data_IF_798600318938
#
_entry.id   IF_798600318938
#
_cell.length_a   1.000
_cell.length_b   1.000
_cell.length_c   1.000
_cell.angle_alpha   90.00
_cell.angle_beta   90.00
_cell.angle_gamma   90.00
#
_symmetry.space_group_name_H-M   'P 1'
#
loop_
_entity.id
_entity.type
_entity.pdbx_description
1 polymer ?
#
# COMPACT_ATOMS: atom_id res chain seq x y z
N UNK A 1 -11.30 5.40 -14.41
CA UNK A 1 -11.48 3.54 -13.95
C UNK A 1 -11.92 3.64 -13.08
N UNK A 2 -12.75 2.56 -13.11
CA UNK A 2 -13.31 2.24 -11.85
C UNK A 2 -12.62 0.22 -10.73
N UNK A 3 -12.14 0.28 -10.06
CA UNK A 3 -11.60 -1.44 -9.24
C UNK A 3 -12.71 -2.25 -10.04
N UNK A 4 -12.13 -3.44 -10.36
CA UNK A 4 -13.40 -4.66 -10.38
C UNK A 4 -13.24 -5.72 -9.19
N UNK A 5 -12.36 -6.27 -9.09
CA UNK A 5 -11.76 -7.09 -8.05
C UNK A 5 -10.95 -6.52 -6.77
N UNK A 6 -11.47 -6.28 -5.38
CA UNK A 6 -10.46 -5.96 -4.03
C UNK A 6 -10.54 -7.19 -3.48
N UNK A 7 -9.53 -7.80 -3.02
CA UNK A 7 -8.75 -8.64 -1.99
C UNK A 7 -8.79 -8.31 -0.38
N UNK A 8 -9.34 -8.79 1.10
CA UNK A 8 -9.14 -8.53 1.66
C UNK A 8 -8.70 -9.33 2.66
N UNK A 9 -7.36 -9.33 2.99
CA UNK A 9 -6.52 -10.18 4.11
C UNK A 9 -7.29 -10.26 5.56
N UNK A 10 -7.81 -11.45 5.82
CA UNK A 10 -8.38 -11.85 6.66
C UNK A 10 -7.95 -12.88 7.86
N UNK A 11 -8.21 -12.44 9.16
CA UNK A 11 -7.46 -13.04 10.32
C UNK A 11 -8.32 -13.37 11.50
N UNK A 12 -9.35 -12.23 11.70
CA UNK A 12 -10.29 -11.82 12.77
C UNK A 12 -9.18 -11.29 13.80
N UNK A 13 -8.58 -10.56 13.28
CA UNK A 13 -8.03 -9.68 14.23
C UNK A 13 -8.30 -8.02 14.16
N UNK A 14 -8.18 -6.98 15.09
CA UNK A 14 -8.68 -5.46 15.05
C UNK A 14 -8.01 -4.80 13.79
N UNK A 15 -6.85 -5.30 13.36
CA UNK A 15 -6.41 -4.42 12.35
C UNK A 15 -7.00 -5.16 11.15
N UNK A 16 -7.37 -6.31 11.07
CA UNK A 16 -7.63 -7.25 9.79
C UNK A 16 -9.47 -6.52 9.53
N UNK A 17 -10.52 -6.70 10.95
CA UNK A 17 -11.38 -6.39 10.55
C UNK A 17 -11.34 -4.93 10.05
N UNK A 18 -10.85 -3.57 10.31
CA UNK A 18 -10.81 -2.51 9.86
C UNK A 18 -10.10 -2.39 7.98
N UNK A 19 -9.42 -3.32 8.08
CA UNK A 19 -8.92 -4.12 6.30
C UNK A 19 -10.02 -4.34 5.79
N UNK A 20 -10.59 -5.15 6.32
CA UNK A 20 -11.76 -5.66 6.04
C UNK A 20 -13.11 -4.65 5.45
N UNK A 21 -13.40 -3.66 6.11
CA UNK A 21 -14.17 -2.56 6.15
C UNK A 21 -13.77 -1.59 5.42
N UNK A 22 -12.19 -1.23 5.13
CA UNK A 22 -11.88 -0.50 4.11
C UNK A 22 -12.68 -0.46 2.94
N UNK A 23 -11.95 -1.72 2.56
CA UNK A 23 -12.39 -2.72 1.28
C UNK A 23 -13.95 -3.09 0.99
N UNK A 24 -14.62 -3.06 2.07
CA UNK A 24 -15.82 -3.55 1.49
C UNK A 24 -16.53 -1.58 1.25
N UNK A 25 -16.01 -0.85 1.96
CA UNK A 25 -16.22 0.61 1.50
C UNK A 25 -15.96 0.56 -0.01
N UNK A 26 -14.89 0.47 -0.45
CA UNK A 26 -14.03 0.87 -1.58
C UNK A 26 -15.00 -0.52 -2.91
N UNK A 27 -15.22 -1.61 -2.38
CA UNK A 27 -15.90 -1.96 -3.09
C UNK A 27 -17.82 -1.84 -3.52
N UNK A 28 -17.95 -1.45 -2.36
CA UNK A 28 -19.48 -0.58 -2.94
C UNK A 28 -19.39 0.53 -3.31
N UNK A 29 -18.09 1.61 -3.01
CA UNK A 29 -17.81 2.80 -3.78
C UNK A 29 -18.29 2.24 -5.63
N UNK A 30 -16.83 1.43 -5.77
CA UNK A 30 -16.77 1.28 -7.21
C UNK A 30 -17.76 -0.09 -7.85
N UNK A 31 -18.28 -0.44 -7.30
CA UNK A 31 -18.99 -1.68 -7.82
C UNK A 31 -18.39 -2.96 -7.75
N UNK A 32 -17.20 -2.97 -7.20
CA UNK A 32 -16.39 -4.11 -7.24
C UNK A 32 -16.77 -5.44 -6.59
N UNK A 33 -16.10 -6.60 -6.99
CA UNK A 33 -16.31 -7.59 -6.10
C UNK A 33 -15.09 -7.62 -4.92
N UNK A 34 -15.91 -8.40 -3.79
CA UNK A 34 -14.85 -8.37 -2.68
C UNK A 34 -14.50 -9.56 -2.44
N UNK A 35 -13.20 -9.69 -2.46
CA UNK A 35 -12.70 -11.45 -1.75
C UNK A 35 -12.31 -10.85 -0.68
N UNK A 36 -12.78 -12.46 0.14
CA UNK A 36 -12.01 -12.23 1.75
C UNK A 36 -11.00 -13.28 1.51
N UNK A 37 -9.93 -13.03 2.07
CA UNK A 37 -8.76 -14.12 1.83
C UNK A 37 -8.09 -14.52 3.16
N UNK A 38 -8.74 -15.39 3.64
CA UNK A 38 -8.38 -16.18 4.90
C UNK A 38 -6.95 -17.70 4.57
N UNK A 39 -5.70 -17.29 4.88
CA UNK A 39 -4.57 -18.28 4.58
C UNK A 39 -4.80 -19.23 5.72
N UNK A 40 -4.97 -20.45 5.57
CA UNK A 40 -5.03 -21.62 6.30
C UNK A 40 -3.41 -22.01 6.54
N UNK A 41 -2.21 -22.01 7.83
CA UNK A 41 -1.14 -22.72 7.63
C UNK A 41 -1.56 -23.99 7.96
N UNK A 42 -0.30 -24.75 7.38
CA UNK A 42 -0.26 -26.32 7.67
C UNK A 42 0.33 -26.39 9.12
N UNK A 43 -0.52 -27.23 9.79
CA UNK A 43 -0.18 -27.57 11.27
C UNK A 43 1.80 -27.69 11.49
N UNK A 44 1.94 -27.07 12.25
CA UNK A 44 3.21 -26.98 12.89
C UNK A 44 3.51 -28.32 13.08
N UNK A 45 4.75 -29.63 12.33
CA UNK A 45 5.03 -30.58 12.48
C UNK A 45 5.81 -30.50 14.30
N UNK A 46 5.04 -30.01 15.17
CA UNK A 46 6.07 -29.89 16.41
C UNK A 46 6.26 -31.30 16.84
N UNK A 47 7.66 -31.80 17.38
CA UNK A 47 7.84 -32.72 17.76
C UNK A 47 7.72 -32.41 19.08
N UNK A 48 6.16 -33.26 19.32
CA UNK A 48 5.49 -33.08 20.68
C UNK A 48 5.58 -34.90 20.58
N UNK A 49 4.83 -34.99 22.02
CA UNK A 49 4.59 -36.42 22.59
C UNK A 49 2.62 -36.10 22.04
N UNK A 50 2.81 -37.97 21.59
CA UNK A 50 1.83 -38.07 20.54
C UNK A 50 0.35 -37.78 21.10
N UNK A 51 0.08 -37.35 22.72
CA UNK A 51 -1.18 -36.84 23.39
C UNK A 51 -1.20 -35.16 23.02
N UNK A 52 -0.12 -34.54 23.39
CA UNK A 52 0.12 -33.15 23.04
C UNK A 52 0.42 -33.00 21.52
N UNK A 53 0.28 -33.00 20.90
CA UNK A 53 0.07 -33.53 19.56
C UNK A 53 -1.54 -33.43 19.12
N UNK A 54 -2.22 -34.21 19.37
CA UNK A 54 -3.06 -34.28 19.47
C UNK A 54 -4.59 -33.47 19.55
N UNK A 55 -4.32 -33.07 21.38
CA UNK A 55 -4.73 -31.88 21.96
C UNK A 55 -4.54 -30.47 20.86
N UNK A 56 -3.43 -30.45 20.45
CA UNK A 56 -2.92 -29.49 19.59
C UNK A 56 -3.68 -29.45 18.33
N UNK A 57 -3.69 -30.44 17.63
CA UNK A 57 -4.39 -30.93 16.24
C UNK A 57 -6.36 -30.16 16.91
N UNK A 58 -6.78 -30.66 17.98
CA UNK A 58 -8.23 -30.46 18.16
C UNK A 58 -8.35 -29.05 18.41
N UNK A 59 -7.44 -28.06 19.04
CA UNK A 59 -7.72 -26.71 19.49
C UNK A 59 -7.21 -26.06 18.12
N UNK A 60 -6.27 -26.74 17.15
CA UNK A 60 -6.06 -25.46 15.90
C UNK A 60 -7.69 -25.76 15.43
N UNK A 61 -7.66 -26.99 15.07
CA UNK A 61 -9.30 -27.26 14.18
C UNK A 61 -10.19 -26.67 14.87
N UNK A 62 -10.62 -26.47 15.89
CA UNK A 62 -11.81 -25.76 16.70
C UNK A 62 -11.14 -24.50 16.26
N UNK A 63 -10.09 -23.68 16.24
CA UNK A 63 -9.81 -22.33 16.15
C UNK A 63 -9.89 -22.17 14.94
N UNK A 64 -9.83 -23.02 13.81
CA UNK A 64 -10.16 -22.69 12.17
C UNK A 64 -11.44 -21.99 11.99
N UNK A 65 -12.28 -23.42 12.58
CA UNK A 65 -13.51 -23.37 12.72
C UNK A 65 -14.26 -21.99 13.18
N UNK A 66 -14.18 -21.42 14.71
CA UNK A 66 -14.50 -20.20 14.87
C UNK A 66 -14.21 -19.37 13.61
N UNK A 67 -12.88 -19.31 13.34
CA UNK A 67 -12.16 -17.92 11.74
C UNK A 67 -13.80 -18.23 10.83
N UNK A 68 -13.32 -19.69 10.38
CA UNK A 68 -14.39 -19.46 9.16
C UNK A 68 -15.92 -19.42 9.55
N UNK A 69 -16.23 -19.65 10.89
CA UNK A 69 -17.40 -18.94 11.02
C UNK A 69 -17.80 -17.93 10.85
N UNK A 70 -16.88 -16.93 11.49
CA UNK A 70 -16.73 -15.83 12.16
C UNK A 70 -17.16 -14.90 10.36
N UNK A 71 -16.07 -15.26 9.77
CA UNK A 71 -16.00 -14.66 8.31
C UNK A 71 -17.17 -15.18 7.15
N UNK A 72 -17.70 -16.22 7.84
CA UNK A 72 -18.74 -16.82 6.75
C UNK A 72 -20.11 -15.61 7.16
N UNK A 73 -20.20 -15.10 8.43
CA UNK A 73 -20.91 -13.82 9.20
C UNK A 73 -20.69 -13.02 8.14
N UNK A 74 -19.38 -12.33 8.60
CA UNK A 74 -19.28 -11.20 7.89
C UNK A 74 -19.24 -10.92 6.11
N UNK A 75 -19.24 -12.53 5.43
CA UNK A 75 -19.59 -12.30 4.17
C UNK A 75 -21.15 -12.24 3.95
N UNK A 76 -22.06 -12.62 5.01
CA UNK A 76 -23.20 -12.60 4.56
C UNK A 76 -23.98 -11.39 5.07
N UNK A 77 -23.09 -10.47 6.43
CA UNK A 77 -23.71 -9.29 6.51
C UNK A 77 -23.37 -7.93 5.28
N UNK A 78 -21.96 -8.38 4.47
CA UNK A 78 -21.92 -7.30 3.72
C UNK A 78 -22.45 -7.99 2.17
N UNK A 79 -23.20 -8.92 1.96
CA UNK A 79 -23.68 -9.26 0.76
C UNK A 79 -25.44 -8.60 1.06
N UNK A 80 -26.10 -8.82 2.45
CA UNK A 80 -27.30 -8.40 2.86
C UNK A 80 -26.96 -6.54 2.33
N UNK A 81 -25.27 -6.11 2.53
CA UNK A 81 -25.56 -4.59 2.12
C UNK A 81 -25.33 -4.34 0.94
N UNK A 82 -25.33 -5.73 -0.31
CA UNK A 82 -25.28 -5.00 -1.43
C UNK A 82 -24.24 -5.83 -2.15
N UNK A 83 -23.40 -5.98 -1.32
CA UNK A 83 -21.47 -6.06 -1.74
C UNK A 83 -21.31 -7.37 -2.26
N UNK A 84 -21.07 -7.23 -3.96
CA UNK A 84 -20.58 -8.74 -3.81
C UNK A 84 -19.59 -9.42 -3.11
N UNK A 85 -19.42 -10.20 -2.65
CA UNK A 85 -18.31 -11.03 -1.33
C UNK A 85 -18.06 -12.67 -1.61
N UNK A 86 -17.10 -12.62 -1.37
CA UNK A 86 -16.78 -14.18 -1.29
C UNK A 86 -15.64 -14.09 -0.56
N UNK A 87 -15.37 -15.97 -0.09
CA UNK A 87 -14.17 -16.21 0.72
C UNK A 87 -13.41 -17.08 0.12
N UNK A 88 -12.54 -16.88 0.36
CA UNK A 88 -11.23 -17.82 -0.22
C UNK A 88 -10.27 -18.36 1.36
N UNK A 89 -10.35 -19.84 1.31
CA UNK A 89 -9.44 -20.22 2.38
C UNK A 89 -7.78 -20.95 1.97
N UNK A 90 -7.00 -20.53 0.93
CA UNK A 90 -5.86 -20.95 0.54
C UNK A 90 -5.07 -21.52 1.36
N UNK A 91 -4.91 -22.94 1.42
CA UNK A 91 -3.48 -23.65 2.38
C UNK A 91 -2.33 -23.05 2.15
N UNK A 92 -1.37 -22.40 2.63
CA UNK A 92 0.08 -22.47 2.83
C UNK A 92 0.47 -21.03 3.72
N UNK A 93 1.88 -20.18 3.28
CA UNK A 93 2.56 -19.48 4.07
C UNK A 93 1.44 -18.25 3.73
N UNK A 94 0.58 -16.97 4.45
CA UNK A 94 0.09 -16.34 4.21
C UNK A 94 0.10 -15.19 2.76
N UNK A 95 1.32 -14.52 3.18
CA UNK A 95 1.62 -13.51 2.28
C UNK A 95 1.86 -14.44 0.68
N UNK A 96 2.46 -15.69 0.45
CA UNK A 96 2.52 -16.16 -0.82
C UNK A 96 1.06 -16.56 -1.48
N UNK A 97 -0.03 -17.04 -0.33
CA UNK A 97 -1.36 -17.48 -0.54
C UNK A 97 -2.47 -16.81 -1.45
N UNK A 98 -2.07 -15.07 -0.03
CA UNK A 98 -3.49 -14.06 -0.74
C UNK A 98 -2.79 -13.57 -2.44
N UNK A 99 -1.28 -13.55 -2.27
CA UNK A 99 -0.57 -13.42 -3.80
C UNK A 99 -1.31 -14.15 -4.97
N UNK A 100 -1.21 -15.55 -4.57
CA UNK A 100 -1.92 -16.51 -5.51
C UNK A 100 -3.33 -16.14 -5.68
N UNK A 101 -4.34 -15.93 -4.54
CA UNK A 101 -5.64 -15.74 -4.92
C UNK A 101 -5.67 -14.18 -5.48
N UNK A 102 -4.89 -13.25 -5.66
CA UNK A 102 -4.98 -12.20 -6.05
C UNK A 102 -4.68 -12.19 -7.79
N UNK A 103 -4.00 -13.14 -8.16
CA UNK A 103 -4.03 -13.26 -9.32
C UNK A 103 -4.80 -14.45 -9.88
N UNK A 104 -5.47 -15.08 -9.07
CA UNK A 104 -6.49 -15.55 -9.91
C UNK A 104 -7.76 -15.14 -10.29
N UNK A 105 -8.22 -14.21 -8.90
CA UNK A 105 -9.15 -13.41 -9.68
C UNK A 105 -8.64 -12.04 -10.32
N UNK A 106 -7.76 -12.09 -10.84
CA UNK A 106 -7.14 -10.83 -11.59
C UNK A 106 -7.26 -9.20 -10.44
N UNK A 107 -7.13 -9.61 -9.24
CA UNK A 107 -7.65 -8.46 -8.42
C UNK A 107 -6.50 -7.29 -9.08
N UNK A 108 -7.73 -5.67 -8.52
CA UNK A 108 -7.02 -4.52 -8.79
C UNK A 108 -6.37 -3.66 -7.68
N UNK A 109 -6.67 -4.57 -6.45
CA UNK A 109 -6.28 -3.86 -5.09
C UNK A 109 -6.56 -5.31 -3.86
N UNK A 110 -5.30 -5.03 -3.29
CA UNK A 110 -5.22 -6.07 -2.17
C UNK A 110 -5.43 -5.14 -0.64
N UNK A 111 -6.38 -5.15 0.42
CA UNK A 111 -6.87 -4.37 1.24
C UNK A 111 -5.89 -5.38 2.45
N UNK A 112 -4.84 -4.89 3.45
CA UNK A 112 -4.46 -5.70 4.55
C UNK A 112 -4.23 -4.74 5.70
N UNK A 113 -4.31 -5.36 6.85
CA UNK A 113 -4.14 -4.17 8.12
C UNK A 113 -2.51 -4.73 8.28
N UNK A 114 -1.84 -3.63 9.28
CA UNK A 114 -0.29 -3.14 9.25
C UNK A 114 0.06 -4.66 10.26
N UNK A 115 -0.58 -5.30 10.95
CA UNK A 115 -0.22 -6.59 11.79
C UNK A 115 -1.63 -7.40 11.88
N UNK A 116 -1.28 -8.42 12.66
CA UNK A 116 -2.52 -9.67 12.62
C UNK A 116 -2.35 -9.35 14.21
N UNK A 117 -2.71 -10.81 14.90
CA UNK A 117 -2.67 -11.33 16.25
C UNK A 117 -1.81 -10.93 17.41
N UNK A 118 -0.25 -11.15 17.00
CA UNK A 118 0.76 -10.35 17.60
C UNK A 118 1.04 -8.98 17.71
N UNK A 119 0.06 -8.31 17.82
CA UNK A 119 -0.18 -7.02 18.35
C UNK A 119 1.46 -6.10 18.96
N UNK A 120 2.24 -6.29 18.27
CA UNK A 120 3.20 -5.65 18.39
C UNK A 120 3.27 -4.09 17.97
N UNK A 121 3.96 -3.62 18.56
CA UNK A 121 4.05 -1.94 18.37
C UNK A 121 3.70 -1.21 17.07
N UNK A 122 3.39 -0.20 17.21
CA UNK A 122 2.80 0.64 16.19
C UNK A 122 3.46 1.13 15.29
N UNK A 123 4.94 0.72 15.23
CA UNK A 123 5.86 0.86 14.30
C UNK A 123 6.58 -0.33 13.51
N UNK A 124 5.86 -1.87 13.91
CA UNK A 124 6.26 -2.85 13.28
C UNK A 124 5.74 -2.86 12.00
N UNK A 125 5.61 -3.43 10.56
CA UNK A 125 4.73 -4.18 9.84
C UNK A 125 5.05 -5.52 10.12
N UNK A 126 3.49 -6.37 9.88
CA UNK A 126 3.37 -7.47 10.42
C UNK A 126 4.30 -8.55 9.07
N UNK A 127 4.65 -9.45 9.30
CA UNK A 127 5.43 -10.91 8.48
C UNK A 127 4.07 -10.69 7.27
N UNK A 128 3.41 -11.04 7.37
CA UNK A 128 2.17 -11.42 6.35
C UNK A 128 2.11 -10.71 5.86
N UNK A 129 1.87 -9.04 5.85
CA UNK A 129 1.64 -7.75 5.20
C UNK A 129 3.00 -7.60 4.55
N UNK A 130 4.38 -7.92 4.91
CA UNK A 130 5.83 -7.68 4.24
C UNK A 130 5.73 -8.71 3.52
N UNK A 131 5.29 -9.88 3.33
CA UNK A 131 5.13 -10.80 2.39
C UNK A 131 4.04 -10.34 0.98
N UNK A 132 3.08 -9.96 1.81
CA UNK A 132 1.93 -9.67 0.89
C UNK A 132 3.17 -8.69 -0.04
N UNK A 133 3.16 -7.38 0.13
CA UNK A 133 4.14 -6.09 -0.70
C UNK A 133 4.89 -6.47 -1.24
N UNK A 134 5.92 -8.05 -1.17
CA UNK A 134 6.86 -8.38 -1.95
C UNK A 134 6.22 -9.22 -3.06
N UNK A 135 5.18 -9.73 -2.44
CA UNK A 135 4.40 -11.20 -3.55
C UNK A 135 3.12 -10.41 -4.38
N UNK A 136 2.83 -9.25 -4.20
CA UNK A 136 1.04 -9.16 -4.85
C UNK A 136 1.40 -8.62 -6.28
N UNK A 137 0.67 -8.95 -6.88
CA UNK A 137 0.34 -8.52 -8.87
C UNK A 137 0.03 -7.55 -9.28
N UNK A 138 -1.04 -7.03 -8.08
CA UNK A 138 -1.29 -5.91 -8.07
C UNK A 138 -0.95 -4.87 -6.85
N UNK A 139 -1.69 -3.37 -6.58
CA UNK A 139 -1.72 -2.58 -5.53
C UNK A 139 -2.11 -2.82 -4.06
N UNK A 140 -1.39 -2.71 -3.26
CA UNK A 140 -1.69 -2.80 -1.71
C UNK A 140 -1.60 -1.84 -1.14
N UNK A 141 -3.34 -1.83 -0.78
CA UNK A 141 -3.60 -0.54 0.67
C UNK A 141 -3.38 -1.10 1.90
N UNK A 142 -2.32 -0.89 2.74
CA UNK A 142 -1.69 -0.84 4.11
C UNK A 142 -2.74 -0.13 4.90
N UNK A 143 -3.38 -0.36 5.38
CA UNK A 143 -4.55 -0.04 6.62
C UNK A 143 -4.59 0.88 7.61
N UNK A 144 -4.21 1.70 8.60
CA UNK A 144 -3.96 2.05 9.22
C UNK A 144 -5.03 3.47 10.10
N UNK A 145 -5.00 3.43 11.03
CA UNK A 145 -5.55 3.53 12.21
C UNK A 145 -7.37 3.53 12.15
N UNK A 146 -8.29 3.99 13.19
CA UNK A 146 -9.90 3.98 13.48
C UNK A 146 -10.33 4.69 11.61
N UNK A 147 -9.88 5.58 11.04
CA UNK A 147 -10.32 6.11 10.16
C UNK A 147 -11.15 4.97 9.06
N UNK A 148 -12.32 5.14 9.72
CA UNK A 148 -13.00 4.03 8.57
C UNK A 148 -13.85 5.12 7.39
N UNK A 149 -13.34 6.30 7.10
CA UNK A 149 -13.61 7.51 6.24
C UNK A 149 -13.63 6.85 5.01
N UNK A 150 -14.39 6.92 4.11
CA UNK A 150 -14.00 6.73 3.03
C UNK A 150 -14.94 7.86 2.24
N UNK A 151 -14.63 8.12 0.88
CA UNK A 151 -13.26 8.18 0.15
C UNK A 151 -12.34 8.83 1.04
N UNK A 152 -11.13 8.71 0.66
CA UNK A 152 -10.17 9.50 1.03
C UNK A 152 -10.05 10.99 0.77
N UNK A 153 -10.25 12.03 1.96
CA UNK A 153 -10.27 13.49 1.32
C UNK A 153 -9.06 14.36 1.64
N UNK A 154 -7.66 13.45 2.16
CA UNK A 154 -6.78 14.71 1.86
C UNK A 154 -5.54 13.32 1.71
N UNK A 155 -5.23 13.02 0.41
CA UNK A 155 -3.85 11.90 0.17
C UNK A 155 -2.99 12.58 -0.61
N UNK A 156 -1.35 12.35 0.05
CA UNK A 156 -0.69 12.41 -0.36
C UNK A 156 0.43 11.50 -1.26
N UNK A 157 1.01 11.88 -2.59
CA UNK A 157 1.50 10.79 -3.05
C UNK A 157 3.42 11.61 -3.25
N UNK A 158 4.03 10.67 -3.30
CA UNK A 158 5.25 10.94 -2.70
C UNK A 158 5.96 10.50 -3.93
N UNK A 159 6.60 11.06 -5.38
CA UNK A 159 7.06 11.34 -6.32
C UNK A 159 8.53 11.55 -6.53
N UNK A 160 9.03 10.44 -6.86
CA UNK A 160 10.58 10.12 -7.87
C UNK A 160 10.11 10.69 -9.30
N UNK A 161 9.08 10.85 -9.77
CA UNK A 161 8.68 10.65 -11.15
C UNK A 161 9.41 9.33 -12.10
N UNK A 162 9.52 8.41 -11.29
CA UNK A 162 9.80 7.22 -11.81
C UNK A 162 8.35 6.53 -12.38
N UNK A 163 8.21 5.50 -13.43
CA UNK A 163 6.74 5.37 -13.86
C UNK A 163 5.94 4.57 -12.44
N UNK A 164 6.57 3.90 -11.55
CA UNK A 164 5.90 3.79 -10.26
C UNK A 164 5.22 4.78 -9.58
N UNK A 165 6.13 5.46 -9.28
CA UNK A 165 5.90 6.88 -8.53
C UNK A 165 4.17 7.73 -9.58
N UNK A 166 4.14 7.78 -10.40
CA UNK A 166 3.25 8.04 -11.92
C UNK A 166 2.47 7.33 -11.68
N UNK A 167 2.09 6.26 -11.64
CA UNK A 167 0.78 5.03 -11.35
C UNK A 167 0.67 5.41 -9.45
N UNK A 168 1.12 5.44 -9.07
CA UNK A 168 0.61 5.78 -7.57
C UNK A 168 -0.27 6.84 -7.64
N UNK A 169 0.45 7.80 -8.45
CA UNK A 169 -0.57 8.93 -8.55
C UNK A 169 -2.21 9.04 -9.50
N UNK A 170 -1.85 8.12 -10.24
CA UNK A 170 -3.07 7.78 -11.32
C UNK A 170 -3.95 6.94 -10.27
N UNK A 171 -3.26 5.88 -9.51
CA UNK A 171 -4.35 4.98 -8.79
C UNK A 171 -4.68 5.54 -7.29
N UNK A 172 -4.03 6.76 -6.60
CA UNK A 172 -4.85 7.82 -5.52
C UNK A 172 -6.08 8.20 -6.30
N UNK A 173 -5.95 8.77 -7.06
CA UNK A 173 -6.79 9.37 -7.89
C UNK A 173 -8.04 8.76 -8.00
N UNK A 174 -8.51 7.43 -8.17
CA UNK A 174 -9.48 6.42 -7.70
C UNK A 174 -9.91 6.01 -6.61
N UNK A 175 -9.34 6.37 -5.61
CA UNK A 175 -9.33 6.18 -4.31
C UNK A 175 -9.92 7.37 -3.27
N UNK A 176 -9.22 8.55 -3.68
CA UNK A 176 -9.44 10.04 -3.08
C UNK A 176 -11.19 10.28 -3.70
N UNK A 177 -11.62 11.42 -2.97
CA UNK A 177 -13.02 11.82 -3.22
C UNK A 177 -12.89 12.49 -4.14
N UNK A 178 -13.62 12.65 -5.03
CA UNK A 178 -14.15 13.51 -6.52
C UNK A 178 -13.48 15.02 -5.97
N UNK A 179 -12.71 15.67 -6.82
CA UNK A 179 -12.55 17.07 -7.01
C UNK A 179 -11.58 17.21 -5.48
N UNK A 180 -11.07 16.28 -4.79
CA UNK A 180 -10.23 16.50 -3.82
C UNK A 180 -9.11 17.02 -4.24
N UNK A 181 -8.16 18.26 -3.84
CA UNK A 181 -7.11 18.08 -4.18
C UNK A 181 -5.82 17.51 -3.97
N UNK A 182 -5.32 16.51 -4.41
CA UNK A 182 -3.68 15.59 -4.35
C UNK A 182 -2.60 16.21 -4.25
N UNK A 183 -2.32 16.36 -3.14
CA UNK A 183 -0.58 16.73 -2.45
C UNK A 183 0.61 15.83 -3.31
N UNK A 184 1.01 16.49 -4.08
CA UNK A 184 2.41 15.84 -4.68
C UNK A 184 3.54 15.45 -4.08
N UNK A 185 4.26 15.12 -3.32
CA UNK A 185 5.24 15.40 -2.48
C UNK A 185 6.65 15.03 -3.48
N UNK A 186 7.73 15.83 -3.75
CA UNK A 186 8.47 15.18 -4.35
C UNK A 186 9.87 15.80 -3.23
N UNK A 187 10.65 14.64 -2.13
CA UNK A 187 11.98 14.79 -1.50
C UNK A 187 13.21 14.60 -2.32
N UNK A 188 14.15 15.53 -1.96
CA UNK A 188 15.20 15.70 -2.62
C UNK A 188 16.62 15.92 -1.75
N UNK A 189 17.31 15.67 -2.09
CA UNK A 189 18.87 15.85 -1.51
C UNK A 189 20.08 15.81 -2.52
N UNK A 190 21.07 16.55 -1.65
CA UNK A 190 21.87 17.01 -2.24
C UNK A 190 23.02 15.79 -1.77
N UNK A 191 23.89 15.47 -3.13
CA UNK A 191 24.60 14.00 -2.70
C UNK A 191 25.56 14.18 -0.87
N UNK A 192 25.61 12.79 -0.94
CA UNK A 192 26.54 12.96 0.37
C UNK A 192 27.82 12.86 0.19
N UNK A 193 28.38 14.07 1.44
CA UNK A 193 29.33 14.81 1.30
C UNK A 193 29.39 16.05 0.75
N UNK A 194 28.49 16.41 0.25
CA UNK A 194 28.21 18.19 -0.26
C UNK A 194 28.89 19.06 1.34
N UNK A 195 28.08 18.30 2.95
CA UNK A 195 28.49 19.04 3.71
C UNK A 195 29.93 18.91 4.31
N UNK A 196 30.77 17.97 4.19
CA UNK A 196 31.85 17.64 4.12
C UNK A 196 32.79 18.57 3.23
N UNK A 197 32.52 19.18 1.86
CA UNK A 197 33.17 19.97 1.01
C UNK A 197 33.77 21.44 1.81
N UNK A 198 33.43 21.75 2.76
CA UNK A 198 33.06 23.20 3.80
C UNK A 198 34.77 22.69 4.42
N UNK A 199 34.96 21.52 5.09
CA UNK A 199 36.33 20.94 5.42
C UNK A 199 37.29 21.23 5.02
N UNK A 200 37.14 20.86 3.49
CA UNK A 200 38.44 20.67 2.41
C UNK A 200 39.01 21.92 2.23
N UNK A 201 37.88 23.40 2.31
CA UNK A 201 38.78 24.43 1.51
C UNK A 201 37.44 24.48 0.64
N UNK A 202 36.57 23.83 0.22
CA UNK A 202 36.11 24.22 -1.13
C UNK A 202 35.08 24.59 -1.34
N UNK A 203 35.27 25.95 -0.79
CA UNK A 203 34.79 27.40 -0.85
C UNK A 203 33.94 27.74 -2.24
N UNK A 204 34.38 27.20 -3.41
CA UNK A 204 34.04 27.31 -4.44
C UNK A 204 33.33 27.09 -5.39
N UNK A 205 32.68 25.93 -4.38
CA UNK A 205 31.59 24.80 -5.17
C UNK A 205 30.44 25.77 -4.82
N UNK A 206 29.46 25.69 -6.77
CA UNK A 206 28.84 26.26 -6.81
C UNK A 206 27.44 25.69 -5.70
N UNK A 207 27.18 25.33 -4.81
CA UNK A 207 26.14 24.82 -4.20
C UNK A 207 24.80 25.33 -4.40
N UNK A 208 24.50 26.77 -4.28
CA UNK A 208 23.31 27.72 -4.42
C UNK A 208 22.82 27.56 -6.27
N UNK A 209 23.28 27.12 -7.04
CA UNK A 209 23.35 26.92 -8.43
C UNK A 209 22.78 25.45 -8.82
N UNK A 210 23.94 24.49 -7.99
CA UNK A 210 23.48 23.14 -7.95
C UNK A 210 22.17 22.80 -7.39
N UNK A 211 21.74 23.21 -6.19
CA UNK A 211 20.45 23.13 -5.44
C UNK A 211 19.30 23.82 -5.85
N UNK A 212 19.75 25.24 -6.78
CA UNK A 212 18.44 25.82 -7.96
C UNK A 212 18.18 25.26 -8.97
N UNK A 213 19.13 24.42 -9.33
CA UNK A 213 19.33 23.73 -11.11
C UNK A 213 18.37 22.36 -10.39
N UNK A 214 18.38 21.63 -9.55
CA UNK A 214 17.70 20.27 -9.05
C UNK A 214 16.21 20.96 -8.82
N UNK A 215 15.75 21.86 -8.34
CA UNK A 215 14.25 22.73 -7.60
C UNK A 215 14.16 22.76 -8.96
N UNK A 216 14.72 23.41 -9.98
CA UNK A 216 13.85 23.83 -11.26
C UNK A 216 13.75 22.29 -11.77
N UNK A 217 14.80 21.84 -11.97
CA UNK A 217 14.56 20.07 -12.83
C UNK A 217 13.31 19.24 -12.34
N UNK A 218 13.05 19.23 -10.74
CA UNK A 218 11.94 18.89 -10.19
C UNK A 218 10.98 19.64 -10.92
N UNK A 219 10.54 21.03 -10.56
CA UNK A 219 9.45 21.55 -11.20
C UNK A 219 9.47 21.27 -11.83
N UNK A 220 9.76 21.62 -13.58
CA UNK A 220 9.60 20.80 -14.41
C UNK A 220 9.31 19.48 -15.03
N UNK A 221 9.71 18.59 -14.31
CA UNK A 221 9.18 17.45 -14.15
C UNK A 221 7.74 17.28 -13.38
N UNK A 222 7.92 18.19 -12.40
CA UNK A 222 6.05 18.47 -12.03
C UNK A 222 5.35 18.82 -12.75
N UNK A 223 5.38 19.63 -13.71
CA UNK A 223 4.50 20.85 -14.49
C UNK A 223 4.29 19.38 -15.57
N UNK A 224 5.36 18.67 -16.35
CA UNK A 224 4.86 17.65 -17.27
C UNK A 224 4.10 16.88 -16.74
N UNK A 225 4.42 16.38 -15.35
CA UNK A 225 4.14 15.30 -14.77
C UNK A 225 2.28 15.67 -14.53
N UNK A 226 1.57 16.79 -14.43
CA UNK A 226 0.34 17.51 -14.47
C UNK A 226 -0.24 17.23 -15.71
N UNK A 227 0.67 17.86 -16.50
CA UNK A 227 0.02 18.27 -17.87
C UNK A 227 -0.35 16.58 -18.49
N UNK A 228 0.14 15.67 -18.15
CA UNK A 228 0.00 14.33 -18.65
C UNK A 228 -1.52 13.54 -17.53
N UNK A 229 -1.65 14.08 -16.33
CA UNK A 229 -2.40 13.80 -15.23
C UNK A 229 -3.48 14.43 -15.49
N UNK A 230 -3.71 15.39 -16.02
CA UNK A 230 -5.49 16.56 -16.07
C UNK A 230 -6.78 15.87 -16.28
N UNK A 231 -6.68 14.54 -16.67
CA UNK A 231 -7.85 14.07 -16.90
C UNK A 231 -8.00 13.09 -15.62
N UNK A 232 -7.53 13.18 -14.88
CA UNK A 232 -7.81 12.34 -13.25
C UNK A 232 -8.56 13.41 -12.65
N UNK A 233 -8.48 14.67 -13.34
CA UNK A 233 -10.43 15.18 -12.45
C UNK A 233 -10.01 16.18 -11.08
N UNK A 234 -8.49 15.78 -10.84
CA UNK A 234 -8.47 16.28 -9.05
C UNK A 234 -7.53 17.63 -9.20
N UNK A 235 -7.05 18.46 -8.76
CA UNK A 235 -6.23 19.34 -8.35
C UNK A 235 -4.86 18.95 -8.16
N UNK A 236 -4.24 19.00 -8.54
CA UNK A 236 -2.84 18.50 -8.09
C UNK A 236 -1.97 19.73 -7.79
N UNK A 237 -1.65 19.51 -6.55
CA UNK A 237 -0.43 20.46 -5.88
C UNK A 237 1.00 19.75 -5.94
N UNK A 238 2.27 20.74 -6.52
CA UNK A 238 3.75 20.31 -6.18
C UNK A 238 4.17 20.37 -4.92
N UNK A 239 4.92 20.13 -3.43
CA UNK A 239 5.32 20.28 -2.88
C UNK A 239 7.06 19.88 -2.79
N UNK A 240 8.09 20.03 -3.14
CA UNK A 240 9.64 20.12 -3.29
C UNK A 240 10.07 20.25 -1.65
N UNK A 241 10.42 19.14 -1.16
CA UNK A 241 11.13 19.22 0.27
C UNK A 241 12.66 18.63 0.29
N UNK A 242 13.61 19.80 0.81
CA UNK A 242 15.16 18.98 1.33
C UNK A 242 14.91 17.71 2.13
N UNK A 243 15.34 17.00 2.10
CA UNK A 243 15.87 16.20 3.31
C UNK A 243 15.21 14.14 2.98
N UNK A 244 15.74 13.85 3.76
CA UNK A 244 15.75 12.22 3.43
C UNK A 244 13.84 11.45 3.22
N UNK A 245 13.89 11.31 1.84
CA UNK A 245 12.08 11.08 1.86
C UNK A 245 11.64 10.29 2.53
N UNK A 246 12.01 9.14 3.38
CA UNK A 246 10.54 8.25 4.10
C UNK A 246 10.28 9.49 5.37
N UNK A 247 11.24 10.36 5.76
CA UNK A 247 11.65 10.91 7.15
C UNK A 247 10.41 12.63 6.80
N UNK A 248 10.94 13.29 5.47
CA UNK A 248 9.94 14.18 4.75
C UNK A 248 8.24 13.85 4.54
N UNK A 249 8.45 12.43 3.59
CA UNK A 249 7.33 11.71 3.66
C UNK A 249 6.46 11.57 4.97
N UNK A 250 6.47 11.02 5.65
CA UNK A 250 5.83 10.68 7.12
C UNK A 250 5.77 11.82 8.17
N UNK A 251 6.50 12.95 8.03
CA UNK A 251 6.65 14.13 8.88
C UNK A 251 5.59 14.91 8.21
N UNK A 252 5.78 14.98 6.69
CA UNK A 252 4.55 16.10 6.09
C UNK A 252 3.21 15.39 6.40
N UNK A 253 2.54 13.96 6.28
CA UNK A 253 2.05 13.27 6.48
C UNK A 253 1.05 13.53 7.68
N UNK A 254 2.04 13.50 8.87
CA UNK A 254 1.54 13.85 10.04
C UNK A 254 1.60 15.39 10.32
N UNK A 255 2.31 16.11 9.72
CA UNK A 255 1.77 17.56 9.92
C UNK A 255 0.72 17.74 9.26
N UNK A 256 0.24 17.57 8.54
CA UNK A 256 -0.78 17.93 7.09
C UNK A 256 -2.12 17.47 7.39
N UNK A 257 -2.21 16.52 8.70
CA UNK A 257 -3.51 14.88 8.68
C UNK A 257 -4.11 14.39 7.59
N UNK A 258 -2.89 14.18 6.60
CA UNK A 258 -2.89 13.81 5.42
C UNK A 258 -4.04 11.93 5.99
N UNK A 259 -4.89 11.61 5.15
CA UNK A 259 -5.33 10.31 5.64
C UNK A 259 -4.80 9.00 4.75
N UNK A 260 -4.11 9.53 3.39
CA UNK A 260 -3.65 8.34 2.54
C UNK A 260 -2.13 8.85 2.30
N UNK A 261 -1.30 7.98 2.04
CA UNK A 261 -0.20 8.43 1.68
C UNK A 261 0.35 7.38 0.66
N UNK A 262 0.17 7.69 -1.09
CA UNK A 262 0.72 7.05 -1.69
C UNK A 262 2.10 6.87 -2.50
N UNK A 263 2.68 5.92 -2.27
CA UNK A 263 4.24 5.70 -2.72
C UNK A 263 4.10 4.38 -4.06
N UNK A 264 5.14 5.05 -4.80
CA UNK A 264 5.91 3.25 -5.90
C UNK A 264 6.53 2.68 -4.65
N UNK A 265 6.47 0.64 -5.75
CA UNK A 265 7.41 0.05 -5.09
C UNK A 265 8.66 0.48 -4.82
N UNK A 266 8.89 0.69 -6.40
CA UNK A 266 10.59 1.11 -6.63
C UNK A 266 10.77 2.68 -7.29
N UNK A 267 11.82 3.10 -6.88
CA UNK A 267 11.83 4.45 -7.88
C UNK A 267 13.65 4.16 -8.69
N UNK A 268 13.95 5.19 -9.19
CA UNK A 268 14.71 4.95 -10.49
C UNK A 268 15.77 3.90 -10.34
N UNK A 269 16.08 3.14 -9.30
CA UNK A 269 17.64 2.13 -8.82
C UNK A 269 16.59 1.00 -9.30
N UNK A 270 16.03 0.36 -10.29
CA UNK A 270 15.30 -0.19 -10.23
C UNK A 270 15.84 -1.61 -10.27
N UNK A 271 16.62 -2.58 -8.99
CA UNK A 271 16.84 -3.55 -8.59
C UNK A 271 16.11 -4.30 -8.12
N UNK A 272 15.70 -5.96 -8.92
CA UNK A 272 14.95 -6.71 -8.86
C UNK A 272 14.03 -6.46 -8.37
N UNK A 273 13.01 -7.06 -9.24
CA UNK A 273 11.52 -7.51 -8.71
C UNK A 273 10.97 -7.81 -7.55
N UNK A 274 11.81 -8.25 -6.30
CA UNK A 274 11.03 -8.94 -5.47
C UNK A 274 11.65 -8.35 -4.00
N UNK A 275 12.07 -7.22 -4.52
CA UNK A 275 12.39 -5.89 -3.14
C UNK A 275 10.92 -4.72 -3.14
N UNK A 276 11.00 -4.77 -1.68
CA UNK A 276 10.30 -2.96 -1.47
C UNK A 276 11.51 -2.26 -1.41
N UNK A 277 11.07 -1.16 -1.91
CA UNK A 277 11.91 0.06 -2.07
C UNK A 277 12.15 0.81 -0.70
N UNK A 278 13.46 0.96 0.03
CA UNK A 278 13.69 1.62 1.05
C UNK A 278 12.65 2.76 1.61
N UNK A 279 12.29 3.61 0.64
CA UNK A 279 11.63 4.84 0.91
C UNK A 279 9.87 4.02 1.20
N UNK A 280 9.45 3.11 0.42
CA UNK A 280 9.07 2.67 0.64
C UNK A 280 8.63 2.12 1.88
N UNK A 281 8.68 1.00 1.89
CA UNK A 281 9.31 -0.01 3.70
C UNK A 281 9.39 1.23 5.04
N UNK A 282 10.37 2.46 4.76
CA UNK A 282 9.83 3.71 5.45
C UNK A 282 8.77 3.92 5.78
N UNK A 283 8.23 4.55 5.44
CA UNK A 283 7.27 5.13 4.57
C UNK A 283 6.06 4.12 5.60
N UNK A 284 6.00 3.20 5.30
CA UNK A 284 4.84 1.92 5.60
C UNK A 284 4.84 1.95 6.99
N UNK A 285 6.05 1.76 7.26
CA UNK A 285 6.47 1.54 8.65
C UNK A 285 6.12 2.43 9.65
N UNK A 286 6.43 3.69 9.20
CA UNK A 286 6.34 5.41 9.84
C UNK A 286 4.76 6.00 9.94
N UNK A 287 4.28 5.59 8.85
CA UNK A 287 3.49 6.47 8.68
C UNK A 287 2.07 6.45 9.48
N UNK A 288 1.39 7.76 9.67
CA UNK A 288 0.53 8.00 10.75
C UNK A 288 -1.05 7.46 10.11
N UNK A 289 -1.04 7.19 8.76
CA UNK A 289 -2.10 6.70 7.80
C UNK A 289 -2.22 5.80 7.02
N UNK A 290 -3.07 5.21 6.66
CA UNK A 290 -3.30 4.47 5.17
C UNK A 290 -2.18 4.71 4.19
N UNK A 291 -1.58 3.75 3.75
CA UNK A 291 -0.05 4.12 2.99
C UNK A 291 -0.84 3.15 1.33
N UNK A 292 -1.15 3.37 0.78
CA UNK A 292 -1.01 2.70 -0.88
C UNK A 292 0.61 2.34 -1.30
N UNK A 293 0.51 1.31 -1.92
CA UNK A 293 2.00 0.90 -2.69
C UNK A 293 1.20 0.25 -4.26
N UNK A 294 1.92 0.65 -4.90
CA UNK A 294 1.69 1.11 -5.94
C UNK A 294 2.43 0.21 -7.08
N UNK A 295 1.87 -1.32 -7.12
CA UNK A 295 2.98 -2.30 -8.12
C UNK A 295 3.85 -1.60 -9.35
N UNK A 296 4.23 -1.95 -10.06
CA UNK A 296 4.77 -1.97 -11.20
C UNK A 296 4.17 -2.48 -12.40
N UNK A 297 4.27 -2.65 -13.55
CA UNK A 297 2.86 -3.00 -14.86
C UNK A 297 3.80 -4.89 -14.82
N UNK A 298 2.88 -5.34 -14.37
CA UNK A 298 2.50 -6.77 -14.68
C UNK A 298 2.96 -6.88 -16.28
N UNK A 299 3.13 -7.57 -16.74
CA UNK A 299 3.35 -8.21 -18.41
C UNK A 299 1.98 -8.24 -18.85
N UNK A 300 0.55 -8.35 -18.56
CA UNK A 300 -0.42 -8.36 -18.43
C UNK A 300 -0.95 -7.09 -18.97
N UNK A 301 -0.72 -5.75 -18.82
CA UNK A 301 -0.93 -4.43 -18.15
C UNK A 301 -1.17 -3.63 -20.35
N UNK A 302 -0.33 -4.49 -21.37
CA UNK A 302 -0.10 -4.31 -22.51
C UNK A 302 -1.02 -4.01 -23.42
N UNK A 303 -2.11 -3.87 -23.37
CA UNK A 303 -3.18 -4.40 -24.16
C UNK A 303 -4.45 -3.80 -23.95
N UNK A 304 -5.02 -2.85 -23.31
CA UNK A 304 -6.27 -1.65 -23.59
C UNK A 304 -6.62 -0.47 -23.21
N UNK A 305 -5.51 0.29 -23.73
CA UNK A 305 -5.92 1.56 -23.89
C UNK A 305 -6.50 1.81 -25.70
N UNK A 306 -7.07 1.21 -26.15
CA UNK A 306 -8.07 1.45 -27.20
C UNK A 306 -8.88 2.54 -26.69
N UNK A 307 -8.14 3.81 -28.05
CA UNK A 307 -8.46 5.09 -27.99
C UNK A 307 -10.25 4.90 -28.47
N UNK A 308 -11.29 5.48 -27.70
CA UNK A 308 -12.61 5.77 -28.06
C UNK A 308 -12.30 7.61 -28.02
#
# INVERSE_FOLDING_TARGET
MRLATILAGADVSVPSDQAIDRASALAAQHGAKLVLVHAVQAELAIEADKDVALQLGEVTAAMQLEVTRRLAQKVDELRAQGIDTEIETPHGPPGEAVAQVARHHAADLIVVGTHGHTGISRFLLGSVATAILRHAPCDVLVTRGNSSKLPFERPLVAVDFSAASKRALRHTARLAQPNVPIEVLHAWQLPAGSWGASFFGVDRFPWSQIRDAVVQSAKHKGDKLFAENVALGHPLHLELVQGAPAQVITHAAERGGYDLIAVGTHGHGGFRKLLLGSVAEGVIRHSPCSVLVAHGEHAGDTGKFKKV
#
